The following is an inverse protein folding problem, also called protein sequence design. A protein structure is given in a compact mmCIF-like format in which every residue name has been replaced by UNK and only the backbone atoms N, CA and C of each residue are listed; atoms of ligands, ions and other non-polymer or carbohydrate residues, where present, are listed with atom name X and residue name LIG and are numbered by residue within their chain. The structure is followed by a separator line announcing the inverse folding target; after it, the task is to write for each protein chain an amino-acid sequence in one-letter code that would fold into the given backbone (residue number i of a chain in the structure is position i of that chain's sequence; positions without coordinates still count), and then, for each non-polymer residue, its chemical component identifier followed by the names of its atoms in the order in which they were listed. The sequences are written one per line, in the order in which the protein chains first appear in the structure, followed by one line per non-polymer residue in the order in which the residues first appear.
data_IF_852316107430
#
_entry.id   IF_852316107430
#
_cell.length_a   1.000
_cell.length_b   1.000
_cell.length_c   1.000
_cell.angle_alpha   90.00
_cell.angle_beta   90.00
_cell.angle_gamma   90.00
#
_symmetry.space_group_name_H-M   'P 1'
#
loop_
_entity.id
_entity.type
_entity.pdbx_description
1 polymer ?
#
# COMPACT_ATOMS: atom_id res chain seq x y z
N UNK A 1 1.99 29.11 6.59
CA UNK A 1 1.50 27.37 6.48
C UNK A 1 0.78 27.13 5.66
N UNK A 2 1.51 27.15 4.60
CA UNK A 2 0.57 27.41 3.10
C UNK A 2 -0.17 24.99 2.83
N UNK A 3 -1.20 25.39 2.22
CA UNK A 3 -1.58 24.28 1.71
C UNK A 3 -0.89 23.58 0.64
N UNK A 4 0.43 24.25 -0.40
CA UNK A 4 1.21 23.49 -0.83
C UNK A 4 1.83 22.37 0.01
N UNK A 5 2.20 22.69 1.22
CA UNK A 5 3.08 21.61 1.74
C UNK A 5 2.83 20.34 1.94
N UNK A 6 0.83 20.23 1.75
CA UNK A 6 -0.23 19.10 1.77
C UNK A 6 0.18 18.47 0.51
N UNK A 7 0.46 19.25 -0.39
CA UNK A 7 0.27 18.38 -1.72
C UNK A 7 1.41 17.83 -2.28
N UNK A 8 3.10 17.94 -1.59
CA UNK A 8 4.07 17.53 -1.52
C UNK A 8 4.24 16.73 -0.80
N UNK A 9 3.44 16.11 0.43
CA UNK A 9 3.64 15.68 1.42
C UNK A 9 4.80 15.93 2.20
N UNK A 10 3.98 16.80 3.15
CA UNK A 10 3.75 17.18 4.45
C UNK A 10 3.58 16.16 5.69
N UNK A 11 4.18 15.24 5.49
CA UNK A 11 3.79 14.65 6.55
C UNK A 11 5.69 14.11 6.86
N UNK A 12 5.34 13.26 7.82
CA UNK A 12 7.33 13.08 8.63
C UNK A 12 8.38 12.95 6.96
N UNK A 13 9.45 13.52 7.54
CA UNK A 13 10.71 13.25 6.51
C UNK A 13 11.18 11.93 6.70
N UNK A 14 10.55 10.92 5.64
CA UNK A 14 11.28 9.20 5.86
C UNK A 14 12.37 9.85 5.01
N UNK A 15 13.80 9.20 5.47
CA UNK A 15 14.56 8.72 4.37
C UNK A 15 14.54 8.28 2.51
N UNK A 16 15.45 8.21 2.30
CA UNK A 16 14.93 7.96 0.55
C UNK A 16 15.38 6.30 0.98
N UNK A 17 14.59 5.51 0.06
CA UNK A 17 14.59 3.87 0.13
C UNK A 17 16.51 3.83 -0.28
N UNK A 18 16.98 2.94 0.17
CA UNK A 18 18.36 1.90 -0.84
C UNK A 18 18.08 1.40 -1.75
N UNK A 19 18.07 1.90 -2.80
CA UNK A 19 18.45 1.17 -3.84
C UNK A 19 18.91 -0.10 -4.52
N UNK A 20 19.71 -0.60 -3.09
CA UNK A 20 20.50 -1.94 -3.68
C UNK A 20 19.08 -3.01 -2.47
N UNK A 21 18.07 -2.42 -1.65
CA UNK A 21 17.28 -3.42 -0.55
C UNK A 21 16.47 -3.96 -1.31
N UNK A 22 16.43 -5.12 -0.86
CA UNK A 22 15.17 -5.89 -1.57
C UNK A 22 14.09 -5.20 -1.39
N UNK A 23 13.29 -4.60 -0.65
CA UNK A 23 12.43 -3.57 -1.07
C UNK A 23 12.30 -2.84 -2.10
N UNK A 24 13.15 -2.02 -2.81
CA UNK A 24 13.72 -1.33 -3.72
C UNK A 24 13.77 -2.18 -5.13
N UNK A 25 13.91 -3.37 -5.03
CA UNK A 25 14.38 -4.54 -6.00
C UNK A 25 12.44 -4.83 -6.19
N UNK A 26 11.90 -5.04 -5.38
CA UNK A 26 10.45 -5.64 -5.29
C UNK A 26 9.27 -4.41 -6.05
N UNK A 27 9.97 -3.22 -5.45
CA UNK A 27 9.23 -2.24 -6.12
C UNK A 27 9.61 -1.98 -7.47
N UNK A 28 10.75 -1.99 -8.27
CA UNK A 28 11.38 -2.17 -9.59
C UNK A 28 10.59 -3.13 -10.29
N UNK A 29 10.55 -4.49 -9.51
CA UNK A 29 9.96 -5.24 -10.65
C UNK A 29 8.16 -5.10 -11.18
N UNK A 30 7.87 -4.23 -10.34
CA UNK A 30 6.35 -4.12 -10.53
C UNK A 30 6.16 -2.24 -11.16
N UNK A 31 7.54 -1.98 -11.54
CA UNK A 31 7.24 -0.45 -11.55
C UNK A 31 6.40 0.25 -12.53
N UNK A 32 6.09 -0.25 -13.55
CA UNK A 32 5.15 0.04 -14.50
C UNK A 32 3.77 0.48 -13.89
N UNK A 33 3.34 -0.80 -13.56
CA UNK A 33 1.89 -0.98 -12.59
C UNK A 33 1.82 0.23 -11.66
N UNK A 34 2.86 0.53 -10.77
CA UNK A 34 2.89 1.38 -9.60
C UNK A 34 2.99 2.63 -9.81
N UNK A 35 3.44 2.55 -11.16
CA UNK A 35 3.98 4.24 -11.65
C UNK A 35 2.27 4.64 -12.40
N UNK A 36 1.70 3.65 -12.85
CA UNK A 36 0.21 3.81 -13.26
C UNK A 36 -0.57 4.37 -11.97
N UNK A 37 -0.75 3.68 -11.20
CA UNK A 37 -1.77 3.91 -9.87
C UNK A 37 -1.29 5.25 -9.15
N UNK A 38 0.20 5.48 -9.43
CA UNK A 38 0.67 6.88 -8.73
C UNK A 38 0.11 8.18 -9.51
N UNK A 39 -0.05 7.78 -10.72
CA UNK A 39 -0.43 8.97 -11.98
C UNK A 39 -1.61 9.01 -11.70
N UNK A 40 -2.77 7.77 -11.40
CA UNK A 40 -4.22 8.19 -11.66
C UNK A 40 -4.43 8.54 -10.43
N UNK A 41 -4.04 7.70 -8.51
CA UNK A 41 -4.60 8.01 -7.71
C UNK A 41 -3.89 9.07 -7.03
N UNK A 42 -5.32 10.19 -6.85
CA UNK A 42 -4.58 11.60 -5.94
C UNK A 42 -4.47 11.28 -4.51
N UNK A 43 -4.62 10.29 -3.77
CA UNK A 43 -4.90 10.05 -2.40
C UNK A 43 -3.19 9.34 -1.80
N UNK A 44 -2.66 9.63 -0.90
CA UNK A 44 -1.53 9.10 -0.05
C UNK A 44 -1.52 7.61 -0.70
N UNK A 45 -0.16 7.23 -0.85
CA UNK A 45 0.05 6.19 -0.89
C UNK A 45 1.58 5.92 -0.21
N UNK A 46 1.05 4.55 0.62
CA UNK A 46 1.92 3.61 1.07
C UNK A 46 2.27 2.50 0.17
N UNK A 47 3.15 2.18 -0.07
CA UNK A 47 3.57 0.94 -0.39
C UNK A 47 4.31 -0.43 0.63
N UNK A 48 3.79 -1.28 0.91
CA UNK A 48 4.63 -2.80 1.92
C UNK A 48 5.03 -3.66 0.48
N UNK A 49 6.31 -3.19 -0.22
CA UNK A 49 7.00 -4.65 -0.90
C UNK A 49 6.90 -5.96 0.08
N UNK A 50 6.49 -6.79 -0.91
CA UNK A 50 6.68 -8.52 0.09
C UNK A 50 7.22 -9.66 -0.82
N UNK A 51 7.53 -10.46 -0.71
CA UNK A 51 8.33 -11.18 -1.29
C UNK A 51 7.24 -11.82 -2.68
N UNK A 52 6.16 -11.78 -2.60
CA UNK A 52 5.41 -12.20 -4.64
C UNK A 52 4.53 -10.80 -4.97
N UNK A 53 4.32 -9.81 -3.90
CA UNK A 53 3.79 -8.95 -4.55
C UNK A 53 4.30 -7.49 -3.43
N UNK A 54 3.05 -6.25 -4.27
CA UNK A 54 3.54 -5.01 -3.75
C UNK A 54 2.11 -4.71 -3.16
N UNK A 55 1.98 -4.33 -1.95
CA UNK A 55 0.86 -3.98 -1.12
C UNK A 55 0.94 -2.44 -1.37
N UNK A 56 -0.40 -1.91 -1.76
CA UNK A 56 -0.45 -0.18 -1.87
C UNK A 56 -1.73 0.17 -1.03
N UNK A 57 -1.49 0.81 0.53
CA UNK A 57 -2.14 1.33 0.99
C UNK A 57 -2.98 2.87 0.29
N UNK A 58 -4.01 2.67 0.33
CA UNK A 58 -4.54 4.07 -0.29
C UNK A 58 -5.33 5.03 0.40
N UNK A 59 -5.34 6.05 1.08
CA UNK A 59 -5.70 7.11 1.76
C UNK A 59 -4.85 7.20 3.15
N UNK A 60 -5.41 7.56 4.27
CA UNK A 60 -5.41 7.21 5.92
C UNK A 60 -5.67 6.33 6.56
N UNK A 61 -4.63 4.81 6.53
CA UNK A 61 -4.35 4.16 7.71
C UNK A 61 -4.26 4.37 8.75
N UNK A 62 -5.21 3.95 10.44
CA UNK A 62 -6.06 3.35 10.21
C UNK A 62 -7.43 3.39 9.58
N UNK A 63 -7.97 4.88 9.55
CA UNK A 63 -8.87 4.84 9.62
C UNK A 63 -9.58 5.08 8.54
N UNK A 64 -9.07 5.69 7.19
CA UNK A 64 -10.15 5.76 6.20
C UNK A 64 -9.20 5.67 5.02
N UNK A 65 -8.89 4.02 4.12
CA UNK A 65 -7.99 3.65 3.45
C UNK A 65 -8.33 2.14 2.55
N UNK A 66 -8.49 2.16 1.41
CA UNK A 66 -8.52 0.68 0.40
C UNK A 66 -7.18 0.71 0.50
N UNK A 67 -6.93 -1.04 -0.06
CA UNK A 67 -5.74 -1.92 0.15
C UNK A 67 -5.85 -2.09 -1.61
N UNK A 68 -4.62 -1.93 -1.94
CA UNK A 68 -4.81 -2.76 -3.63
C UNK A 68 -3.44 -3.45 -3.21
N UNK A 69 -3.35 -4.74 -4.38
CA UNK A 69 -1.84 -5.62 -4.29
C UNK A 69 -1.57 -5.78 -5.87
N UNK A 70 -0.12 -5.54 -5.69
CA UNK A 70 -0.05 -6.08 -7.46
C UNK A 70 1.03 -7.33 -7.45
N UNK A 71 0.39 -8.43 -8.28
CA UNK A 71 0.87 -9.19 -8.63
C UNK A 71 1.34 -9.58 -9.90
N UNK A 72 2.58 -9.95 -10.39
CA UNK A 72 3.15 -9.86 -11.76
C UNK A 72 2.43 -8.92 -12.76
N UNK A 73 2.43 -7.46 -12.03
CA UNK A 73 2.21 -6.38 -12.83
C UNK A 73 0.31 -5.88 -13.04
N UNK A 74 -0.13 -7.20 -12.20
CA UNK A 74 -1.88 -7.23 -12.21
C UNK A 74 -1.99 -6.74 -11.16
N UNK A 75 -3.09 -5.39 -10.93
CA UNK A 75 -3.66 -4.61 -9.83
C UNK A 75 -4.83 -5.41 -9.25
N UNK A 76 -4.93 -5.57 -8.03
CA UNK A 76 -5.98 -6.27 -7.74
C UNK A 76 -6.69 -5.34 -6.08
N UNK A 77 -7.56 -5.72 -6.28
CA UNK A 77 -8.18 -4.99 -4.71
C UNK A 77 -9.39 -6.20 -4.13
N UNK A 78 -9.74 -5.56 -2.75
CA UNK A 78 -10.77 -6.59 -2.22
C UNK A 78 -12.21 -5.99 -2.52
N UNK A 79 -12.21 -5.04 -3.32
CA UNK A 79 -13.86 -5.01 -4.40
C UNK A 79 -14.13 -6.12 -5.33
N UNK A 80 -12.79 -6.50 -6.09
CA UNK A 80 -13.33 -6.65 -7.29
C UNK A 80 -12.69 -8.25 -6.71
N UNK A 81 -12.55 -8.66 -5.74
CA UNK A 81 -12.01 -10.27 -5.05
C UNK A 81 -13.73 -10.38 -4.10
N UNK A 82 -13.97 -9.58 -3.76
CA UNK A 82 -15.27 -9.96 -3.21
C UNK A 82 -16.67 -10.00 -4.28
N UNK A 83 -16.54 -9.38 -5.46
CA UNK A 83 -17.69 -9.53 -6.40
C UNK A 83 -17.16 -10.94 -7.27
N UNK A 84 -16.13 -11.28 -7.52
CA UNK A 84 -15.39 -12.45 -8.14
C UNK A 84 -16.14 -13.84 -7.41
N UNK A 85 -15.59 -13.64 -5.77
CA UNK A 85 -16.50 -14.70 -4.99
C UNK A 85 -17.57 -14.56 -4.56
N UNK A 86 -18.81 -13.92 -4.97
CA UNK A 86 -20.28 -13.27 -4.61
C UNK A 86 -20.51 -13.01 -3.43
N UNK A 87 -19.32 -12.30 -2.62
CA UNK A 87 -19.40 -11.99 -1.41
C UNK A 87 -19.98 -10.87 -1.12
N UNK A 88 -21.06 -10.37 -0.09
CA UNK A 88 -21.69 -9.30 0.59
C UNK A 88 -20.60 -8.35 0.97
N UNK A 89 -20.92 -7.12 1.12
CA UNK A 89 -20.34 -6.03 1.53
C UNK A 89 -20.34 -5.77 2.92
N UNK A 90 -20.82 -6.77 3.82
CA UNK A 90 -20.46 -7.24 4.94
C UNK A 90 -19.25 -7.77 5.10
N UNK A 91 -18.97 -8.78 4.52
CA UNK A 91 -17.27 -9.17 4.19
C UNK A 91 -16.36 -7.91 4.13
N UNK A 92 -16.82 -7.01 3.41
CA UNK A 92 -16.00 -5.59 3.61
C UNK A 92 -15.87 -5.30 4.30
N UNK A 93 -16.99 -4.42 5.20
CA UNK A 93 -16.47 -4.19 6.16
C UNK A 93 -15.51 -4.47 7.19
N UNK A 94 -15.64 -6.29 7.56
CA UNK A 94 -14.85 -7.45 8.30
C UNK A 94 -13.11 -7.15 8.06
N UNK A 95 -13.18 -7.59 6.43
CA UNK A 95 -12.03 -7.11 6.07
C UNK A 95 -11.54 -5.77 6.41
N UNK A 96 -12.18 -4.86 5.74
CA UNK A 96 -10.69 -3.28 6.53
C UNK A 96 -10.85 -3.38 7.52
N UNK A 97 -11.61 -3.84 8.64
CA UNK A 97 -11.10 -4.05 10.52
C UNK A 97 -9.87 -5.14 10.71
N UNK A 98 -9.71 -5.89 9.96
CA UNK A 98 -8.86 -6.77 10.19
C UNK A 98 -7.31 -5.98 9.45
N UNK A 99 -7.84 -5.63 8.39
CA UNK A 99 -6.50 -5.04 7.58
C UNK A 99 -5.70 -3.32 8.41
N UNK A 100 -7.13 -2.66 9.23
CA UNK A 100 -6.87 -1.39 10.18
C UNK A 100 -6.04 -2.11 11.61
N UNK A 101 -6.52 -3.42 11.73
CA UNK A 101 -5.71 -3.78 12.81
C UNK A 101 -4.11 -4.45 12.87
N UNK A 102 -4.13 -5.01 11.45
CA UNK A 102 -3.29 -5.25 10.71
C UNK A 102 -2.00 -3.97 10.62
N UNK A 103 -2.40 -2.61 9.82
CA UNK A 103 -1.48 -1.92 9.88
C UNK A 103 -0.95 -1.13 11.17
N UNK A 104 -2.30 -1.15 12.11
CA UNK A 104 -1.74 -0.36 13.66
C UNK A 104 -0.69 -1.30 14.24
N UNK A 105 -0.72 -2.58 14.31
CA UNK A 105 0.28 -3.37 14.90
C UNK A 105 1.93 -2.76 14.23
N UNK A 106 1.57 -2.54 13.00
CA UNK A 106 3.19 -2.42 12.37
C UNK A 106 3.29 -0.94 12.31
N UNK A 107 2.23 -0.10 12.74
CA UNK A 107 2.81 1.63 13.09
C UNK A 107 4.15 1.89 12.79
N UNK A 108 4.87 1.21 14.13
CA UNK A 108 6.33 1.76 14.49
C UNK A 108 7.30 0.99 13.31
N UNK A 109 7.34 0.34 12.39
CA UNK A 109 7.91 0.04 11.57
C UNK A 109 8.45 1.45 10.97
N UNK A 110 9.92 1.75 10.33
CA UNK A 110 10.98 2.02 9.91
C UNK A 110 10.01 2.59 8.38
N UNK A 111 9.78 3.68 7.99
CA UNK A 111 9.04 4.42 6.37
C UNK A 111 9.92 4.82 6.14
N UNK A 112 10.48 4.59 4.56
CA UNK A 112 11.01 5.73 3.67
C UNK A 112 10.57 6.24 2.56
N UNK A 113 11.37 6.62 1.62
CA UNK A 113 10.77 7.19 -0.11
C UNK A 113 10.74 6.87 -0.81
N UNK A 114 10.06 6.69 -1.97
CA UNK A 114 10.38 6.19 -3.17
C UNK A 114 9.82 7.82 -4.45
N UNK A 115 9.98 7.70 -5.69
CA UNK A 115 9.48 8.37 -6.13
C UNK A 115 9.05 7.98 -7.89
N UNK A 116 8.19 7.82 -7.77
CA UNK A 116 7.27 6.87 -8.65
C UNK A 116 6.20 7.88 -9.43
N UNK A 117 6.27 8.03 -10.67
CA UNK A 117 5.93 8.74 -11.60
C UNK A 117 5.51 10.12 -11.23
N UNK A 118 7.17 10.88 -11.40
CA UNK A 118 7.47 12.21 -10.00
C UNK A 118 6.74 12.52 -9.19
N UNK A 119 6.24 11.61 -8.55
CA UNK A 119 5.72 11.70 -6.90
C UNK A 119 6.12 11.05 -5.70
N UNK A 120 6.31 11.35 -5.23
CA UNK A 120 7.12 10.64 -3.63
C UNK A 120 6.28 10.24 -2.92
N UNK A 121 6.26 8.88 -2.74
CA UNK A 121 5.55 8.38 -1.97
C UNK A 121 5.98 7.23 -0.48
N UNK A 122 5.67 7.04 0.33
CA UNK A 122 5.99 6.28 1.56
C UNK A 122 6.20 4.70 1.17
N UNK A 123 7.30 4.53 1.47
CA UNK A 123 7.33 2.89 1.45
C UNK A 123 7.46 1.96 3.12
N UNK A 124 6.97 1.24 3.24
CA UNK A 124 6.99 0.56 4.52
C UNK A 124 7.28 -0.61 4.54
N UNK A 125 8.20 -1.01 4.78
CA UNK A 125 9.49 -2.65 4.30
C UNK A 125 8.84 -3.06 5.36
N UNK A 126 7.58 -3.87 5.64
CA UNK A 126 7.54 -4.46 7.28
C UNK A 126 6.68 -5.75 6.44
N UNK A 127 7.62 -7.12 6.27
CA UNK A 127 7.38 -8.18 5.75
C UNK A 127 5.97 -9.11 6.27
N UNK A 128 5.94 -8.48 7.84
CA UNK A 128 4.94 -8.70 8.71
C UNK A 128 3.67 -8.50 8.46
N UNK A 129 3.78 -7.08 8.07
CA UNK A 129 2.29 -6.14 7.78
C UNK A 129 1.80 -7.08 6.38
N UNK A 130 2.78 -7.41 5.57
CA UNK A 130 2.02 -8.51 4.15
C UNK A 130 1.47 -9.56 4.08
N UNK A 131 2.44 -10.07 5.21
CA UNK A 131 1.94 -11.40 5.22
C UNK A 131 0.55 -11.65 6.38
N UNK A 132 0.05 -10.87 7.26
CA UNK A 132 -0.97 -10.28 8.06
C UNK A 132 -2.13 -9.88 6.71
N UNK A 133 -1.41 -8.98 5.77
CA UNK A 133 -2.56 -8.43 4.95
C UNK A 133 -2.53 -9.84 3.85
N UNK A 134 -2.13 -11.28 3.66
CA UNK A 134 -1.89 -12.02 2.89
C UNK A 134 -3.26 -12.85 3.27
N UNK A 135 -2.95 -13.47 4.67
CA UNK A 135 -3.74 -13.80 5.25
C UNK A 135 -4.93 -13.27 5.62
N UNK A 136 -5.48 -11.91 5.42
CA UNK A 136 -6.63 -11.69 5.50
C UNK A 136 -7.18 -12.29 3.81
N UNK A 137 -6.54 -11.76 3.03
CA UNK A 137 -6.47 -12.27 1.69
C UNK A 137 -7.19 -13.39 1.24
N UNK A 138 -6.28 -14.39 1.99
CA UNK A 138 -6.60 -15.84 1.83
C UNK A 138 -7.82 -16.37 2.51
N UNK A 139 -8.59 -15.38 3.71
CA UNK A 139 -9.24 -15.88 4.52
C UNK A 139 -10.52 -15.86 4.19
N UNK A 140 -10.62 -14.86 2.72
CA UNK A 140 -11.86 -14.33 1.69
C UNK A 140 -11.82 -15.47 0.69
#
# INVERSE_FOLDING_TARGET
MGLLDKLFGGGEVFPPLDPSSAAAARIEGQRAALEEMAGRVRDRLELVPAEKMVLAFIGNPPERFGVAWFTNGEEHNFKRLLSEKGLAQQDLQRISQLLAEAYERHQQEPRFTVVLAGRKLTVNPAPSLATDVARVIGSV
#
